data_IF_120158528726
#
_entry.id   IF_120158528726
#
_cell.length_a   1.000
_cell.length_b   1.000
_cell.length_c   1.000
_cell.angle_alpha   90.00
_cell.angle_beta   90.00
_cell.angle_gamma   90.00
#
_symmetry.space_group_name_H-M   'P 1'
#
loop_
_entity.id
_entity.type
_entity.pdbx_description
1 polymer ?
#
# COMPACT_ATOMS: atom_id res chain seq x y z
N UNK A 1 -14.60 -5.63 10.95
CA UNK A 1 -15.82 -5.17 9.76
C UNK A 1 -15.27 -6.08 8.73
N UNK A 2 -14.00 -5.63 8.00
CA UNK A 2 -13.46 -6.41 6.89
C UNK A 2 -13.34 -7.72 7.27
N UNK A 3 -12.55 -8.26 8.08
CA UNK A 3 -12.37 -9.46 8.28
C UNK A 3 -13.62 -10.70 8.24
N UNK A 4 -14.78 -9.85 8.46
CA UNK A 4 -15.87 -10.98 8.65
C UNK A 4 -16.77 -10.96 7.29
N UNK A 5 -16.52 -9.88 6.40
CA UNK A 5 -16.68 -9.94 5.25
C UNK A 5 -16.22 -10.58 3.90
N UNK A 6 -14.62 -10.70 3.97
CA UNK A 6 -13.73 -10.64 3.06
C UNK A 6 -13.08 -12.29 3.25
N UNK A 7 -13.20 -12.92 4.39
CA UNK A 7 -12.95 -13.56 5.02
C UNK A 7 -11.56 -14.63 5.00
N UNK A 8 -10.46 -15.14 4.11
CA UNK A 8 -9.40 -15.20 4.26
C UNK A 8 -8.39 -14.42 3.21
N UNK A 9 -9.40 -13.70 2.36
CA UNK A 9 -8.83 -12.41 1.32
C UNK A 9 -7.62 -11.64 1.61
N UNK A 10 -6.46 -11.89 1.04
CA UNK A 10 -5.53 -10.66 1.61
C UNK A 10 -6.10 -9.42 1.35
N UNK A 11 -5.64 -8.06 2.05
CA UNK A 11 -5.88 -6.74 1.50
C UNK A 11 -4.91 -6.14 2.20
N UNK A 12 -4.85 -4.85 1.02
CA UNK A 12 -3.68 -3.71 1.54
C UNK A 12 -4.45 -2.33 1.35
N UNK A 13 -4.07 -0.93 1.67
CA UNK A 13 -4.32 0.01 1.64
C UNK A 13 -3.48 0.85 1.86
N UNK A 14 -3.60 2.06 1.44
CA UNK A 14 -2.82 3.55 0.95
C UNK A 14 -3.33 4.37 1.54
N UNK A 15 -2.73 5.11 3.04
CA UNK A 15 -2.69 5.84 3.63
C UNK A 15 -4.20 7.03 3.34
N UNK A 16 -5.45 7.19 3.55
CA UNK A 16 -6.29 8.24 2.63
C UNK A 16 -6.30 9.78 3.93
N UNK A 17 -6.84 11.01 4.03
CA UNK A 17 -7.06 11.65 4.57
C UNK A 17 -7.87 12.00 5.47
N UNK A 18 -8.29 11.00 6.01
CA UNK A 18 -9.31 10.52 7.56
C UNK A 18 -8.84 9.46 8.39
N UNK A 19 -7.89 9.02 7.95
CA UNK A 19 -6.90 7.85 8.29
C UNK A 19 -5.85 8.75 9.62
N UNK A 20 -5.06 9.57 9.41
CA UNK A 20 -4.31 10.27 9.94
C UNK A 20 -3.92 9.91 11.25
N UNK A 21 -5.37 10.69 12.11
CA UNK A 21 -4.96 11.07 13.42
C UNK A 21 -5.01 9.19 14.45
N UNK A 22 -5.32 8.61 12.94
CA UNK A 22 -5.55 6.85 13.35
C UNK A 22 -4.23 5.57 13.41
N UNK A 23 -3.84 6.21 11.90
CA UNK A 23 -3.51 5.25 10.85
C UNK A 23 -2.40 4.44 11.56
N UNK A 24 -1.74 4.49 12.91
CA UNK A 24 -0.65 3.28 13.11
C UNK A 24 -1.95 2.40 13.45
N UNK A 25 -3.07 2.61 13.99
CA UNK A 25 -3.65 1.05 14.38
C UNK A 25 -4.63 0.65 12.86
N UNK A 26 -4.69 0.98 11.74
CA UNK A 26 -4.98 0.87 10.91
C UNK A 26 -4.09 -0.29 9.80
N UNK A 27 -2.79 0.61 10.15
CA UNK A 27 -1.55 0.08 9.53
C UNK A 27 -1.27 -1.42 10.19
N UNK A 28 -1.04 -1.37 11.38
CA UNK A 28 -0.77 -2.40 12.11
C UNK A 28 -1.87 -3.31 11.79
N UNK A 29 -3.16 -3.48 11.79
CA UNK A 29 -4.31 -4.38 11.09
C UNK A 29 -3.30 -4.28 9.85
N UNK A 30 -3.28 -4.00 9.07
CA UNK A 30 -3.14 -4.16 7.34
C UNK A 30 -1.59 -5.00 7.74
N UNK A 31 -0.28 -4.85 8.32
CA UNK A 31 0.59 -5.83 8.75
C UNK A 31 0.10 -7.20 9.08
N UNK A 32 -0.56 -7.29 10.43
CA UNK A 32 -1.26 -7.99 10.39
C UNK A 32 -1.96 -9.46 9.69
N UNK A 33 -2.84 -8.84 8.84
CA UNK A 33 -3.00 -9.63 7.99
C UNK A 33 -2.31 -10.24 6.61
N UNK A 34 -1.05 -8.93 6.13
CA UNK A 34 -0.33 -9.83 5.33
C UNK A 34 0.69 -10.39 6.08
N UNK A 35 0.89 -10.24 6.79
CA UNK A 35 1.63 -11.81 7.71
C UNK A 35 0.81 -13.14 7.81
N UNK A 36 -0.62 -12.91 8.25
CA UNK A 36 -1.30 -14.10 8.10
C UNK A 36 -1.64 -14.51 6.83
N UNK A 37 -1.26 -13.90 5.78
CA UNK A 37 -1.18 -14.57 4.28
C UNK A 37 0.13 -14.49 4.34
N UNK A 38 1.17 -14.64 4.68
CA UNK A 38 2.39 -14.99 4.58
C UNK A 38 3.13 -14.64 3.72
N UNK A 39 2.68 -12.68 3.48
CA UNK A 39 2.99 -12.00 1.91
C UNK A 39 3.87 -10.57 2.70
N UNK A 40 5.01 -10.72 2.07
CA UNK A 40 5.96 -9.52 2.55
C UNK A 40 6.15 -8.52 1.78
N UNK A 41 6.23 -7.16 2.34
CA UNK A 41 6.12 -6.34 1.87
C UNK A 41 8.22 -5.46 2.42
N UNK A 42 8.24 -4.51 1.18
CA UNK A 42 9.29 -3.25 1.75
C UNK A 42 8.82 -2.16 1.97
N UNK A 43 9.26 -1.20 2.71
CA UNK A 43 8.93 -0.16 3.13
C UNK A 43 7.81 -0.01 3.92
N UNK A 44 7.28 1.91 4.65
CA UNK A 44 6.30 1.96 5.05
C UNK A 44 5.03 1.75 4.53
N UNK A 45 4.25 0.39 5.32
CA UNK A 45 3.11 -0.23 4.27
C UNK A 45 2.19 0.93 4.34
N UNK A 46 1.54 0.86 3.01
CA UNK A 46 0.59 1.95 3.20
C UNK A 46 0.94 3.68 2.31
N UNK A 47 1.88 3.81 2.75
CA UNK A 47 2.82 4.92 2.71
C UNK A 47 3.97 4.89 1.30
N UNK A 48 4.95 4.36 2.04
CA UNK A 48 6.36 4.14 0.64
C UNK A 48 6.22 2.42 0.81
N UNK A 49 5.32 2.20 0.05
CA UNK A 49 5.87 0.63 0.45
C UNK A 49 5.24 -0.22 -1.15
N UNK A 50 6.00 -1.38 -1.52
CA UNK A 50 5.66 -2.10 -2.60
C UNK A 50 5.53 -3.93 -1.97
N UNK A 51 4.95 -4.70 -2.39
CA UNK A 51 4.55 -6.04 -2.41
C UNK A 51 4.83 -6.64 -4.02
N UNK A 52 4.71 -7.97 -3.79
CA UNK A 52 4.21 -8.92 -4.88
C UNK A 52 3.08 -9.58 -4.42
N UNK A 53 2.07 -10.30 -5.06
CA UNK A 53 0.94 -11.23 -5.15
C UNK A 53 0.94 -11.81 -6.11
N UNK A 54 0.56 -13.19 -6.49
CA UNK A 54 0.39 -13.78 -7.65
C UNK A 54 0.70 -12.88 -9.27
N UNK A 55 2.16 -12.53 -8.91
CA UNK A 55 2.27 -11.99 -10.43
C UNK A 55 2.06 -10.72 -10.30
N UNK A 56 0.97 -9.51 -9.39
CA UNK A 56 1.08 -8.64 -9.74
C UNK A 56 2.22 -7.93 -8.56
N UNK A 57 2.77 -6.78 -9.41
CA UNK A 57 3.54 -5.87 -8.54
C UNK A 57 2.75 -4.68 -7.97
N UNK A 58 2.55 -4.17 -6.80
CA UNK A 58 1.53 -3.55 -6.02
C UNK A 58 2.24 -2.54 -5.30
N UNK A 59 2.88 -1.17 -5.83
CA UNK A 59 3.08 -0.24 -4.86
C UNK A 59 2.04 0.49 -4.77
N UNK A 60 1.93 1.15 -2.88
CA UNK A 60 1.29 1.92 -2.04
C UNK A 60 1.95 3.44 -1.71
N UNK A 61 1.59 4.07 -2.37
CA UNK A 61 1.59 5.76 -1.81
C UNK A 61 0.62 6.11 -1.12
N UNK A 62 1.30 7.13 0.13
CA UNK A 62 0.85 8.19 0.96
C UNK A 62 0.59 9.55 0.19
N UNK A 63 0.39 9.74 -1.23
CA UNK A 63 1.31 11.14 -1.60
C UNK A 63 -0.09 11.98 -1.40
N UNK A 64 0.36 13.19 -1.13
CA UNK A 64 -0.46 14.31 -0.49
C UNK A 64 -1.10 14.02 0.32
N UNK A 65 -0.51 13.38 1.13
CA UNK A 65 -1.15 12.74 3.29
C UNK A 65 -0.08 12.64 3.94
N UNK A 66 0.55 11.98 3.79
CA UNK A 66 1.96 11.56 4.79
C UNK A 66 3.31 10.66 3.83
N UNK A 67 4.22 11.13 4.52
CA UNK A 67 5.96 10.46 3.75
C UNK A 67 5.93 12.18 2.62
N UNK A 68 7.30 11.13 2.34
CA UNK A 68 8.14 12.25 1.37
C UNK A 68 8.43 11.05 0.05
N UNK A 69 9.02 11.87 -0.85
CA UNK A 69 9.70 11.68 -2.32
C UNK A 69 9.00 10.61 -2.78
N UNK A 70 7.74 10.46 -2.54
CA UNK A 70 6.82 9.36 -3.40
C UNK A 70 6.99 9.30 -5.09
N UNK A 71 7.04 10.47 -5.56
CA UNK A 71 8.07 10.76 -6.71
C UNK A 71 9.24 9.65 -7.21
N UNK A 72 10.11 9.59 -6.64
CA UNK A 72 11.13 8.94 -6.68
C UNK A 72 10.87 7.39 -6.00
N UNK A 73 10.03 7.00 -4.91
CA UNK A 73 9.86 5.75 -4.43
C UNK A 73 9.35 5.10 -5.80
N UNK A 74 8.12 5.67 -6.34
CA UNK A 74 7.10 5.13 -7.35
C UNK A 74 8.09 4.93 -8.33
N UNK A 75 9.26 5.63 -9.06
CA UNK A 75 9.53 5.13 -9.96
C UNK A 75 11.02 4.40 -9.90
N UNK A 76 11.45 4.28 -8.46
CA UNK A 76 12.58 3.64 -8.42
C UNK A 76 12.03 1.52 -8.02
N UNK A 77 10.55 1.78 -7.79
CA UNK A 77 10.44 0.59 -7.11
C UNK A 77 9.82 -0.30 -8.59
N UNK A 78 9.31 0.98 -9.42
CA UNK A 78 8.71 0.20 -10.92
C UNK A 78 9.84 -0.15 -11.63
N UNK A 79 11.50 0.80 -11.88
CA UNK A 79 12.20 0.02 -12.76
C UNK A 79 12.91 -1.04 -12.55
N UNK A 80 12.79 -1.63 -10.77
CA UNK A 80 13.15 -2.88 -10.76
C UNK A 80 12.76 -4.24 -10.50
N UNK A 81 11.51 -3.81 -10.75
CA UNK A 81 10.41 -4.98 -10.65
C UNK A 81 9.80 -4.97 -12.74
N UNK A 82 9.68 -6.29 -13.02
CA UNK A 82 9.47 -6.74 -14.76
C UNK A 82 8.36 -7.46 -14.18
N UNK A 83 7.35 -7.45 -13.35
CA UNK A 83 5.63 -7.98 -13.49
C UNK A 83 5.40 -7.28 -14.68
N UNK A 84 4.20 -8.10 -15.09
CA UNK A 84 3.28 -8.14 -16.30
C UNK A 84 2.25 -7.21 -16.11
N UNK A 85 1.80 -7.11 -14.69
CA UNK A 85 0.97 -6.59 -13.84
C UNK A 85 1.74 -5.44 -12.82
N UNK A 86 2.09 -4.12 -12.91
CA UNK A 86 2.07 -3.45 -11.92
C UNK A 86 1.06 -2.38 -11.73
N UNK A 87 0.48 -2.27 -10.51
CA UNK A 87 -0.67 -1.48 -9.90
C UNK A 87 0.03 -0.28 -8.87
N UNK A 88 -0.26 0.83 -9.04
CA UNK A 88 0.34 2.11 -7.72
C UNK A 88 -1.34 2.55 -7.53
N UNK A 89 -1.49 2.47 -5.72
CA UNK A 89 -2.08 3.30 -5.51
C UNK A 89 -2.09 4.17 -4.26
N UNK A 90 -2.57 5.21 -4.41
CA UNK A 90 -3.05 6.12 -3.38
C UNK A 90 -4.39 6.86 -3.20
N UNK A 91 -4.58 7.64 -2.23
CA UNK A 91 -5.79 8.54 -1.75
C UNK A 91 -6.32 9.48 -2.78
N UNK A 92 -5.42 10.17 -2.87
CA UNK A 92 -5.91 12.18 -2.85
C UNK A 92 -5.61 11.52 -4.62
N UNK A 93 -6.74 12.33 -5.34
CA UNK A 93 -7.19 12.22 -6.55
C UNK A 93 -5.67 13.53 -7.37
N UNK A 94 -4.93 13.27 -8.62
CA UNK A 94 -4.18 13.94 -9.03
C UNK A 94 -3.85 15.36 -9.52
N UNK A 95 -5.66 15.33 -9.81
CA UNK A 95 -6.34 16.93 -10.15
C UNK A 95 -6.46 17.82 -9.09
N UNK A 96 -6.10 17.53 -8.36
CA UNK A 96 -5.90 18.62 -6.58
C UNK A 96 -4.80 18.42 -5.83
N UNK A 97 -3.78 18.40 -7.37
CA UNK A 97 -2.37 18.62 -6.13
C UNK A 97 -1.69 20.27 -6.27
#
# INVERSE_FOLDING_TARGET
>A
MLRQHLGDIPYVGSIGNHDVGHWGNYQYYLEQRLNEAGISWRGDLGVNSHLSYHGLFIVLSGVGIRGDNHDSYIRDSLAVDDSMWRVVSWHRNHTKM
#
